data_IF_093259499609
#
_entry.id   IF_093259499609
#
_cell.length_a   1.000
_cell.length_b   1.000
_cell.length_c   1.000
_cell.angle_alpha   90.00
_cell.angle_beta   90.00
_cell.angle_gamma   90.00
#
_symmetry.space_group_name_H-M   'P 1'
#
loop_
_entity.id
_entity.type
_entity.pdbx_description
1 polymer ?
#
# COMPACT_ATOMS: atom_id res chain seq x y z
N UNK A 1 0.53 -11.48 9.85
CA UNK A 1 0.32 -10.07 8.92
C UNK A 1 -0.55 -10.75 8.19
N UNK A 2 -2.07 -10.82 8.69
CA UNK A 2 -3.39 -11.82 7.54
C UNK A 2 -4.00 -10.15 7.28
N UNK A 3 -4.63 -10.79 6.04
CA UNK A 3 -5.75 -9.82 5.22
C UNK A 3 -6.02 -8.74 4.54
N UNK A 4 -4.79 -8.52 3.84
CA UNK A 4 -4.66 -7.66 2.55
C UNK A 4 -4.83 -8.63 1.14
N UNK A 5 -3.98 -9.81 1.11
CA UNK A 5 -3.85 -10.84 -0.20
C UNK A 5 -4.81 -12.12 0.18
N UNK A 6 -5.17 -12.50 1.07
CA UNK A 6 -5.53 -14.05 1.30
C UNK A 6 -4.49 -15.07 1.49
N UNK A 7 -3.57 -15.03 1.43
CA UNK A 7 -2.06 -15.45 1.29
C UNK A 7 -1.16 -15.13 1.99
N UNK A 8 -0.33 -16.30 2.27
CA UNK A 8 0.90 -15.66 2.69
C UNK A 8 2.26 -15.71 1.45
N UNK A 9 2.71 -14.88 1.73
CA UNK A 9 3.96 -14.39 0.57
C UNK A 9 5.30 -14.65 1.28
N UNK A 10 6.50 -15.19 0.10
CA UNK A 10 7.50 -14.80 0.61
C UNK A 10 8.30 -13.45 0.00
N UNK A 11 9.08 -12.68 0.75
CA UNK A 11 9.73 -11.60 0.75
C UNK A 11 9.87 -11.44 -0.89
N UNK A 12 10.01 -11.35 -1.76
CA UNK A 12 9.92 -11.79 -3.42
C UNK A 12 8.96 -11.09 -3.66
N UNK A 13 7.79 -11.69 -3.30
CA UNK A 13 6.41 -11.81 -3.62
C UNK A 13 5.74 -10.52 -3.28
N UNK A 14 6.06 -9.82 -1.90
CA UNK A 14 5.51 -8.97 -1.24
C UNK A 14 6.51 -8.01 -1.07
N UNK A 15 7.36 -7.69 -1.74
CA UNK A 15 7.53 -6.43 -2.89
C UNK A 15 7.19 -6.06 -4.13
N UNK A 16 6.03 -7.13 -4.28
CA UNK A 16 5.93 -6.95 -5.82
C UNK A 16 4.11 -6.42 -5.55
N UNK A 17 3.72 -7.31 -4.17
CA UNK A 17 2.18 -6.95 -3.45
C UNK A 17 2.27 -5.35 -3.18
N UNK A 18 3.29 -4.99 -2.53
CA UNK A 18 3.84 -3.49 -2.22
C UNK A 18 3.54 -2.56 -3.57
N UNK A 19 4.38 -2.58 -4.13
CA UNK A 19 4.14 -1.57 -5.50
C UNK A 19 3.00 -1.85 -6.17
N UNK A 20 2.18 -3.20 -6.21
CA UNK A 20 0.56 -3.07 -6.82
C UNK A 20 -0.32 -2.70 -5.76
N UNK A 21 0.01 -2.67 -4.60
CA UNK A 21 -0.49 -1.92 -3.96
C UNK A 21 -0.83 -0.40 -3.55
N UNK A 22 0.43 0.02 -3.87
CA UNK A 22 1.26 1.02 -4.23
C UNK A 22 0.27 1.88 -4.95
N UNK A 23 0.18 1.60 -6.19
CA UNK A 23 -0.59 2.18 -7.21
C UNK A 23 -1.59 1.96 -7.47
N UNK A 24 -2.29 1.69 -6.91
CA UNK A 24 -3.63 1.54 -6.21
C UNK A 24 -4.26 2.59 -5.43
N UNK A 25 -3.43 2.54 -4.29
CA UNK A 25 -3.45 4.28 -2.87
C UNK A 25 -3.01 5.30 -4.05
N UNK A 26 -1.79 5.08 -4.77
CA UNK A 26 -1.76 6.43 -5.49
C UNK A 26 -2.80 6.85 -6.93
N UNK A 27 -3.36 5.91 -7.50
CA UNK A 27 -4.93 6.41 -8.11
C UNK A 27 -6.02 6.67 -7.22
N UNK A 28 -5.98 6.25 -5.91
CA UNK A 28 -7.09 6.84 -5.57
C UNK A 28 -6.98 8.09 -4.70
N UNK A 29 -5.67 8.08 -4.53
CA UNK A 29 -5.15 9.53 -3.81
C UNK A 29 -5.39 10.74 -5.18
N UNK A 30 -4.95 10.31 -6.07
CA UNK A 30 -4.97 11.20 -7.48
C UNK A 30 -6.80 11.87 -7.78
N UNK A 31 -7.07 10.69 -7.49
CA UNK A 31 -8.89 10.61 -8.11
C UNK A 31 -9.57 11.21 -6.91
N UNK A 32 -8.78 11.87 -5.94
CA UNK A 32 -9.59 12.68 -4.58
C UNK A 32 -10.38 11.80 -3.89
N UNK A 33 -9.90 10.59 -3.73
CA UNK A 33 -10.82 9.68 -3.13
C UNK A 33 -10.10 9.00 -1.68
N UNK A 34 -9.17 9.57 -1.69
CA UNK A 34 -7.73 9.13 -0.36
C UNK A 34 -7.42 9.92 -0.34
N UNK A 35 -7.51 10.69 1.47
CA UNK A 35 -6.57 11.41 1.85
C UNK A 35 -5.15 11.08 2.26
N UNK A 36 -3.62 11.37 1.82
CA UNK A 36 -2.73 10.89 2.25
C UNK A 36 -2.27 11.58 3.34
N UNK A 37 -2.09 10.63 4.62
CA UNK A 37 -1.28 11.73 5.53
C UNK A 37 0.23 11.28 6.16
N UNK A 38 1.32 11.93 6.74
CA UNK A 38 2.42 11.10 6.93
C UNK A 38 2.52 11.54 8.14
N UNK A 39 2.84 11.01 8.76
CA UNK A 39 3.32 10.76 10.70
C UNK A 39 4.82 11.51 10.26
N UNK A 40 5.23 11.97 12.14
CA UNK A 40 6.97 12.33 11.88
C UNK A 40 7.95 11.06 11.56
N UNK A 41 7.30 10.02 11.57
CA UNK A 41 8.17 8.66 11.34
C UNK A 41 8.39 8.87 9.76
N UNK A 42 7.93 9.39 8.58
CA UNK A 42 7.94 9.62 7.00
C UNK A 42 6.84 8.78 6.78
N UNK A 43 6.11 7.52 7.26
CA UNK A 43 5.23 6.60 6.83
C UNK A 43 4.21 7.61 6.11
N UNK A 44 3.62 6.86 4.92
CA UNK A 44 3.03 7.50 4.31
C UNK A 44 1.32 6.47 4.85
N UNK A 45 0.37 7.44 5.66
CA UNK A 45 -1.04 6.95 6.09
C UNK A 45 -2.48 7.18 5.84
#
# INVERSE_FOLDING_TARGET
>A
MAVLFGREFGDHEMYFAAGEARAHLTHLAATGRLIKSSDDEGVDI
#
